data_IF_462981328710
#
_entry.id   IF_462981328710
#
_cell.length_a   1.000
_cell.length_b   1.000
_cell.length_c   1.000
_cell.angle_alpha   90.00
_cell.angle_beta   90.00
_cell.angle_gamma   90.00
#
_symmetry.space_group_name_H-M   'P 1'
#
loop_
_entity.id
_entity.type
_entity.pdbx_description
1 polymer ?
#
# COMPACT_ATOMS: atom_id res chain seq x y z
N UNK A 1 -4.08 -11.95 -7.52
CA UNK A 1 -3.45 -11.13 -6.09
C UNK A 1 -4.03 -9.60 -6.96
N UNK A 2 -3.10 -8.76 -8.15
CA UNK A 2 -3.33 -7.36 -8.31
C UNK A 2 -4.85 -7.09 -7.79
N UNK A 3 -5.66 -7.58 -8.88
CA UNK A 3 -7.29 -7.70 -9.21
C UNK A 3 -7.65 -7.62 -7.66
N UNK A 4 -7.32 -8.20 -6.48
CA UNK A 4 -8.18 -8.16 -5.27
C UNK A 4 -7.65 -6.88 -4.68
N UNK A 5 -6.11 -6.50 -5.24
CA UNK A 5 -5.85 -5.39 -4.23
C UNK A 5 -6.97 -3.99 -4.56
N UNK A 6 -6.60 -3.84 -5.65
CA UNK A 6 -7.36 -2.98 -6.37
C UNK A 6 -8.72 -2.77 -6.51
N UNK A 7 -9.64 -4.19 -6.04
CA UNK A 7 -11.01 -4.01 -5.44
C UNK A 7 -11.01 -3.71 -4.25
N UNK A 8 -10.25 -3.67 -3.47
CA UNK A 8 -10.16 -3.40 -2.29
C UNK A 8 -10.07 -2.10 -1.78
N UNK A 9 -9.01 -1.61 -2.66
CA UNK A 9 -8.44 0.08 -2.60
C UNK A 9 -9.86 0.83 -3.16
N UNK A 10 -10.13 0.05 -3.81
CA UNK A 10 -11.56 0.92 -4.75
C UNK A 10 -12.85 1.42 -3.62
N UNK A 11 -12.75 0.25 -2.69
CA UNK A 11 -14.13 0.27 -1.55
C UNK A 11 -13.82 1.39 -0.31
N UNK A 12 -12.39 1.66 -0.10
CA UNK A 12 -12.15 2.60 0.58
C UNK A 12 -12.68 4.02 0.51
N UNK A 13 -13.52 4.75 1.69
CA UNK A 13 -14.65 6.04 1.10
C UNK A 13 -13.37 7.27 1.38
N UNK A 14 -12.48 7.35 1.57
CA UNK A 14 -11.86 8.70 1.66
C UNK A 14 -11.23 8.80 0.42
N UNK A 15 -10.68 7.59 -0.24
CA UNK A 15 -9.99 8.21 -1.51
C UNK A 15 -10.86 8.40 -2.59
N UNK A 16 -10.51 9.72 -3.28
CA UNK A 16 -11.05 9.84 -4.35
C UNK A 16 -10.54 9.23 -5.78
N UNK A 17 -9.54 8.45 -5.56
CA UNK A 17 -9.12 8.25 -7.12
C UNK A 17 -7.78 7.19 -6.67
N UNK A 18 -7.70 6.11 -7.95
CA UNK A 18 -7.04 5.31 -7.78
C UNK A 18 -6.11 5.09 -8.91
N UNK A 19 -4.76 4.86 -8.46
CA UNK A 19 -3.88 5.28 -9.59
C UNK A 19 -2.93 3.86 -9.71
N UNK A 20 -2.32 2.84 -10.45
CA UNK A 20 -1.68 1.68 -10.14
C UNK A 20 -0.46 2.47 -10.59
N UNK A 21 0.89 2.54 -10.29
CA UNK A 21 2.22 2.98 -10.78
C UNK A 21 2.77 1.39 -11.10
N UNK A 22 3.48 1.74 -12.35
CA UNK A 22 3.95 0.33 -12.87
C UNK A 22 5.46 0.83 -13.49
N UNK A 23 6.38 -0.03 -13.36
CA UNK A 23 7.79 0.25 -13.84
C UNK A 23 7.56 0.55 -15.36
N UNK A 24 8.73 0.72 -15.72
CA UNK A 24 8.68 1.33 -17.45
C UNK A 24 9.59 -0.23 -18.32
N UNK A 25 9.60 -1.21 -17.63
CA UNK A 25 10.14 -2.32 -18.09
C UNK A 25 9.39 -2.77 -18.84
N UNK A 26 10.33 -3.38 -19.51
CA UNK A 26 9.07 -4.32 -20.84
C UNK A 26 8.22 -5.96 -20.11
N UNK A 27 8.71 -6.30 -19.08
CA UNK A 27 8.56 -7.41 -18.27
C UNK A 27 7.14 -6.68 -17.82
N UNK A 28 6.65 -5.44 -17.36
CA UNK A 28 5.41 -5.08 -16.68
C UNK A 28 4.41 -4.99 -17.82
N UNK A 29 5.02 -5.22 -18.77
CA UNK A 29 3.56 -5.29 -19.90
C UNK A 29 2.66 -5.91 -20.08
N UNK A 30 2.57 -7.21 -19.42
CA UNK A 30 1.47 -7.83 -19.09
C UNK A 30 0.74 -7.04 -17.65
N UNK A 31 1.02 -6.37 -17.06
CA UNK A 31 0.23 -5.27 -16.11
C UNK A 31 -0.06 -4.44 -16.88
N UNK A 32 0.49 -3.78 -17.72
CA UNK A 32 -0.45 -2.42 -18.33
C UNK A 32 -1.38 -3.03 -19.33
N UNK A 33 -1.35 -4.03 -20.03
CA UNK A 33 -2.07 -5.00 -20.83
C UNK A 33 -3.42 -5.46 -19.89
N UNK A 34 -3.18 -5.62 -18.47
CA UNK A 34 -4.08 -5.86 -17.84
C UNK A 34 -5.30 -4.62 -16.95
N UNK A 35 -4.55 -3.95 -16.40
CA UNK A 35 -5.30 -2.62 -16.54
C UNK A 35 -5.80 -1.92 -17.61
N UNK A 36 -5.74 -2.15 -18.94
CA UNK A 36 -6.27 -2.13 -20.04
C UNK A 36 -7.57 -2.09 -20.27
N UNK A 37 -7.24 -4.30 -20.05
CA UNK A 37 -8.48 -4.73 -20.30
C UNK A 37 -9.41 -4.52 -18.88
N UNK A 38 -9.01 -4.09 -17.56
CA UNK A 38 -10.05 -4.43 -16.68
C UNK A 38 -10.14 -2.36 -16.14
N UNK A 39 -10.09 -1.58 -17.20
CA UNK A 39 -10.67 -0.39 -17.15
C UNK A 39 -9.48 0.11 -15.65
N UNK A 40 -8.63 0.31 -15.45
CA UNK A 40 -8.19 0.75 -14.35
C UNK A 40 -7.09 1.36 -14.44
N UNK A 41 -6.68 2.64 -14.17
CA UNK A 41 -5.93 3.66 -14.32
C UNK A 41 -4.47 3.32 -13.92
N UNK A 42 -3.18 3.50 -14.94
CA UNK A 42 -1.96 3.44 -14.42
C UNK A 42 -1.32 4.67 -14.73
N UNK A 43 -0.39 4.91 -14.05
CA UNK A 43 0.84 5.47 -14.12
C UNK A 43 2.23 4.50 -14.68
N UNK A 44 3.05 4.93 -15.69
CA UNK A 44 4.51 4.15 -15.83
C UNK A 44 5.24 5.24 -15.63
N UNK A 45 6.55 4.41 -14.80
CA UNK A 45 7.91 5.35 -14.36
C UNK A 45 8.89 4.66 -14.31
N UNK A 46 9.58 4.77 -13.98
CA UNK A 46 11.40 4.02 -13.75
C UNK A 46 11.49 2.99 -12.91
N UNK A 47 11.72 2.06 -13.42
CA UNK A 47 11.78 0.48 -12.65
C UNK A 47 12.75 0.65 -11.38
N UNK A 48 13.73 1.38 -11.13
CA UNK A 48 14.76 1.68 -10.16
C UNK A 48 14.05 2.85 -9.07
N UNK A 49 13.19 3.24 -9.58
CA UNK A 49 13.11 4.97 -8.85
C UNK A 49 11.54 4.71 -8.24
N UNK A 50 11.08 4.08 -7.40
CA UNK A 50 9.86 4.11 -6.57
C UNK A 50 9.18 5.42 -6.51
N UNK A 51 10.11 5.94 -6.01
CA UNK A 51 10.02 7.39 -5.13
C UNK A 51 9.78 8.30 -6.73
N UNK A 52 10.08 8.18 -7.68
CA UNK A 52 9.74 9.08 -9.03
C UNK A 52 8.42 8.64 -9.46
N UNK A 53 7.99 7.40 -9.64
CA UNK A 53 6.79 6.61 -9.59
C UNK A 53 6.00 7.54 -9.29
N UNK A 54 6.24 6.97 -8.03
CA UNK A 54 4.71 8.06 -7.21
C UNK A 54 4.43 9.30 -6.76
N UNK A 55 5.69 9.86 -7.51
CA UNK A 55 5.60 11.44 -7.82
C UNK A 55 5.06 11.96 -9.17
N UNK A 56 5.47 11.67 -10.27
CA UNK A 56 5.08 11.23 -11.39
C UNK A 56 3.24 10.85 -11.47
N UNK A 57 2.87 10.15 -10.36
CA UNK A 57 1.32 9.68 -10.88
C UNK A 57 0.60 10.39 -10.20
N UNK A 58 1.01 11.04 -8.83
CA UNK A 58 0.50 12.30 -7.70
C UNK A 58 0.29 13.37 -8.84
N UNK A 59 1.19 13.79 -9.53
CA UNK A 59 1.25 15.34 -9.92
C UNK A 59 0.02 14.96 -11.53
N UNK A 60 0.77 13.86 -11.92
CA UNK A 60 -0.79 13.13 -13.06
C UNK A 60 -1.99 13.00 -12.70
N UNK A 61 -2.47 12.77 -11.25
CA UNK A 61 -3.62 12.61 -10.83
C UNK A 61 -4.11 13.92 -9.81
N UNK A 62 -3.32 14.95 -9.71
CA UNK A 62 -3.66 16.18 -8.79
C UNK A 62 -4.13 15.68 -7.08
N UNK A 63 -2.98 14.08 -6.74
CA UNK A 63 -3.11 13.93 -5.97
C UNK A 63 -2.46 14.49 -4.74
N UNK A 64 -3.25 14.65 -3.49
CA UNK A 64 -2.51 15.24 -2.17
C UNK A 64 -3.51 15.42 -1.21
N UNK A 65 -3.11 14.43 0.12
CA UNK A 65 -2.27 13.73 0.24
C UNK A 65 -2.17 12.48 -0.75
N UNK A 66 -0.73 11.61 -0.68
CA UNK A 66 -1.30 10.19 -1.49
C UNK A 66 -0.89 9.21 -0.62
N UNK A 67 -2.04 8.21 -0.55
CA UNK A 67 -1.96 7.02 -0.20
C UNK A 67 -1.56 5.86 -0.54
N UNK A 68 -0.06 5.38 -0.40
CA UNK A 68 0.71 4.30 -1.36
C UNK A 68 -0.13 2.61 -0.45
N UNK A 69 -0.50 2.20 -1.32
CA UNK A 69 -0.45 0.17 -0.67
C UNK A 69 0.22 -0.50 -2.04
N UNK A 70 0.97 -1.22 -1.67
CA UNK A 70 1.86 -2.24 -2.19
C UNK A 70 0.85 -3.12 -2.67
N UNK A 71 0.95 -3.53 -4.56
CA UNK A 71 0.15 -4.48 -5.18
C UNK A 71 0.05 -6.19 -5.20
N UNK A 72 1.06 -6.26 -3.78
CA UNK A 72 1.33 -7.81 -3.80
C UNK A 72 0.52 -7.72 -1.99
N UNK A 73 -0.34 -7.19 -1.65
CA UNK A 73 -1.08 -6.86 -0.41
C UNK A 73 -2.45 -7.03 -0.87
N UNK A 74 -2.90 -8.37 -0.89
CA UNK A 74 -4.23 -8.86 -1.54
C UNK A 74 -5.62 -8.48 -0.67
N UNK A 75 -4.95 -8.58 0.51
CA UNK A 75 -5.69 -8.38 1.97
C UNK A 75 -5.63 -7.18 2.36
N UNK A 76 -5.20 -6.47 2.10
CA UNK A 76 -5.48 -4.63 2.57
C UNK A 76 -6.70 -4.45 3.08
N UNK A 77 -7.28 -3.90 3.81
CA UNK A 77 -8.86 -3.68 4.55
C UNK A 77 -9.29 -2.65 4.56
N UNK A 78 -10.08 -1.58 3.12
CA UNK A 78 -10.20 -0.91 3.07
C UNK A 78 -10.63 -0.16 4.39
N UNK A 79 -11.04 -0.38 4.77
CA UNK A 79 -11.58 0.25 6.33
C UNK A 79 -10.26 1.03 6.84
N UNK A 80 -9.40 0.23 6.98
CA UNK A 80 -8.11 0.27 7.55
C UNK A 80 -7.27 1.51 6.85
N UNK A 81 -7.42 1.06 5.16
CA UNK A 81 -7.20 2.90 4.92
C UNK A 81 -7.92 4.14 4.78
N UNK A 82 -9.07 3.66 5.38
CA UNK A 82 -10.09 5.22 5.62
C UNK A 82 -9.41 6.06 7.12
N UNK A 83 -9.22 4.62 7.86
CA UNK A 83 -8.29 5.08 8.94
C UNK A 83 -7.42 5.83 9.08
N UNK A 84 -6.33 5.35 8.23
CA UNK A 84 -5.10 6.08 8.07
C UNK A 84 -5.06 7.46 7.50
N UNK A 85 -5.99 7.32 6.85
CA UNK A 85 -6.29 8.61 6.06
C UNK A 85 -6.68 9.54 6.98
N UNK A 86 -7.71 9.21 7.84
CA UNK A 86 -8.14 9.71 8.75
C UNK A 86 -7.43 10.81 9.79
N UNK A 87 -6.71 9.89 10.08
CA UNK A 87 -5.35 9.89 11.11
C UNK A 87 -4.18 11.11 10.40
N UNK A 88 -3.96 10.68 9.32
CA UNK A 88 -3.47 12.17 8.89
C UNK A 88 -4.22 13.00 8.71
N UNK A 89 -5.25 13.05 8.51
CA UNK A 89 -6.03 14.57 8.24
C UNK A 89 -6.44 15.28 10.00
N UNK A 90 -6.29 14.66 10.37
CA UNK A 90 -6.52 15.16 12.05
C UNK A 90 -5.13 15.38 12.77
N UNK A 91 -3.83 14.61 12.24
CA UNK A 91 -2.62 14.87 12.86
C UNK A 91 -1.81 16.39 12.60
N UNK A 92 -2.64 16.63 11.10
CA UNK A 92 -2.09 17.30 9.96
C UNK A 92 -0.60 16.89 10.05
N UNK A 93 -0.29 15.77 9.78
CA UNK A 93 0.92 14.96 9.62
C UNK A 93 1.27 15.38 8.25
N UNK A 94 2.81 14.80 8.19
CA UNK A 94 3.42 15.09 6.57
C UNK A 94 2.80 13.34 6.09
N UNK A 95 3.76 12.66 6.85
CA UNK A 95 3.52 11.54 6.74
C UNK A 95 2.70 10.42 7.75
N UNK A 96 2.12 9.35 7.61
CA UNK A 96 1.06 8.89 8.70
C UNK A 96 1.11 7.08 8.01
N UNK A 97 1.77 6.29 9.20
CA UNK A 97 1.64 5.13 9.04
C UNK A 97 0.84 4.13 9.79
N UNK A 98 0.40 2.78 8.74
CA UNK A 98 0.06 2.01 10.15
C UNK A 98 1.17 0.76 10.72
N UNK A 99 2.13 1.50 10.16
CA UNK A 99 3.28 -0.20 9.90
C UNK A 99 3.71 0.24 11.38
N UNK A 100 3.99 -1.13 12.22
CA UNK A 100 4.92 -1.01 12.65
C UNK A 100 5.17 -2.77 12.96
N UNK A 101 6.54 -3.23 14.11
CA UNK A 101 6.67 -4.74 14.26
C UNK A 101 5.77 -5.30 14.48
N UNK A 102 4.60 -5.56 14.86
CA UNK A 102 3.39 -5.85 15.55
C UNK A 102 2.39 -5.94 14.74
N UNK A 103 2.56 -5.35 13.63
CA UNK A 103 1.43 -5.33 12.48
C UNK A 103 1.52 -6.36 11.70
N UNK A 104 0.55 -6.99 11.15
CA UNK A 104 0.85 -8.26 9.83
C UNK A 104 1.42 -7.88 8.71
N UNK A 105 1.86 -8.16 8.32
CA UNK A 105 2.72 -8.00 6.59
C UNK A 105 1.86 -8.24 5.48
N UNK A 106 1.49 -7.38 5.07
CA UNK A 106 0.49 -7.39 4.11
C UNK A 106 -0.46 -6.36 4.25
N UNK A 107 -0.40 -5.54 5.42
CA UNK A 107 -2.01 -4.12 6.12
C UNK A 107 -0.76 -3.12 6.03
N UNK A 108 0.69 -2.96 4.99
CA UNK A 108 0.73 -1.62 5.38
C UNK A 108 -0.16 -0.67 4.18
N UNK A 109 -0.06 0.00 4.95
CA UNK A 109 -0.79 1.65 4.58
C UNK A 109 -0.07 2.81 4.67
N UNK A 110 0.41 3.52 4.05
CA UNK A 110 1.29 5.12 4.05
C UNK A 110 0.51 6.02 3.58
N UNK A 111 0.33 6.84 4.69
CA UNK A 111 -0.23 8.55 2.99
C UNK A 111 0.82 9.42 3.66
N UNK A 112 1.29 10.21 2.62
CA UNK A 112 2.28 11.01 2.49
C UNK A 112 1.67 12.16 1.39
N UNK A 113 2.04 13.33 2.53
CA UNK A 113 1.94 14.60 1.44
C UNK A 113 2.71 14.92 0.30
N UNK A 114 2.39 15.15 -0.96
CA UNK A 114 2.72 15.09 -2.28
C UNK A 114 4.75 16.45 -2.01
N UNK A 115 4.41 17.12 -1.14
CA UNK A 115 5.50 18.16 -0.74
C UNK A 115 6.61 17.31 -0.58
N UNK A 116 6.28 16.04 0.76
CA UNK A 116 7.02 15.19 1.13
C UNK A 116 7.99 14.43 0.16
N UNK A 117 7.13 14.23 -0.60
CA UNK A 117 7.78 13.33 -2.59
C UNK A 117 8.81 13.93 -2.80
N UNK A 118 8.16 15.37 -3.45
CA UNK A 118 9.27 16.08 -3.65
C UNK A 118 10.52 16.53 -3.19
N UNK A 119 10.76 16.65 -1.67
CA UNK A 119 11.56 16.91 -0.78
C UNK A 119 12.56 15.51 -0.67
N UNK A 120 12.16 14.17 -0.63
CA UNK A 120 12.79 13.27 -0.77
C UNK A 120 13.38 12.97 -2.15
N UNK A 121 13.12 13.46 -3.44
CA UNK A 121 13.13 13.14 -4.22
C UNK A 121 15.22 14.19 -4.43
N UNK A 122 14.27 15.54 -3.82
CA UNK A 122 15.81 16.10 -4.00
C UNK A 122 16.62 16.05 -3.17
N UNK A 123 16.67 15.21 -2.04
CA UNK A 123 17.42 14.33 -1.55
C UNK A 123 18.65 13.40 -1.90
N UNK A 124 17.70 13.28 -3.15
CA UNK A 124 18.22 11.72 -4.13
C UNK A 124 17.87 10.75 -3.90
N UNK A 125 16.44 10.54 -2.76
CA UNK A 125 16.03 8.98 -2.44
C UNK A 125 15.08 8.37 -3.98
N UNK A 126 15.63 7.12 -3.43
CA UNK A 126 14.73 6.37 -4.54
C UNK A 126 13.42 5.45 -4.22
N UNK A 127 13.15 5.45 -3.06
CA UNK A 127 12.18 5.07 -2.26
C UNK A 127 11.40 5.68 -1.13
N UNK A 128 9.89 5.76 -1.46
CA UNK A 128 8.99 7.15 -0.83
C UNK A 128 8.90 7.19 0.36
N UNK A 129 9.36 6.13 1.45
CA UNK A 129 8.83 5.66 2.80
C UNK A 129 10.22 5.21 3.39
N UNK A 130 11.46 4.94 2.65
CA UNK A 130 12.44 4.49 3.49
C UNK A 130 12.99 5.35 4.90
N UNK A 131 13.09 6.62 3.76
CA UNK A 131 13.72 7.59 4.99
C UNK A 131 12.91 8.04 5.71
N UNK A 132 11.50 8.44 5.83
CA UNK A 132 10.89 8.59 6.78
C UNK A 132 10.63 7.76 8.05
N UNK A 133 10.62 6.67 7.82
CA UNK A 133 10.64 5.35 8.35
C UNK A 133 12.31 4.94 9.70
N UNK A 134 13.16 5.13 8.91
CA UNK A 134 14.49 5.29 9.48
C UNK A 134 14.67 6.52 9.74
N UNK A 135 14.34 7.55 9.93
CA UNK A 135 14.61 8.94 10.39
C UNK A 135 12.89 9.38 10.69
N UNK A 136 12.04 9.33 11.57
CA UNK A 136 10.48 9.80 11.99
C UNK A 136 11.05 11.06 12.17
N UNK A 137 12.20 11.49 13.17
CA UNK A 137 12.31 12.84 14.08
C UNK A 137 12.95 13.96 12.80
N UNK A 138 12.99 13.72 11.65
CA UNK A 138 13.52 14.74 10.85
C UNK A 138 11.99 15.35 10.04
N UNK A 139 10.83 14.48 10.69
CA UNK A 139 9.65 14.78 9.77
C UNK A 139 8.38 14.73 10.46
N UNK A 140 7.30 15.35 10.60
CA UNK A 140 6.12 15.29 11.37
C UNK A 140 5.55 14.20 10.87
N UNK A 141 5.41 12.70 11.32
CA UNK A 141 5.19 11.30 11.37
C UNK A 141 4.52 10.96 12.49
N UNK A 142 3.48 10.60 12.04
CA UNK A 142 2.47 9.52 12.74
C UNK A 142 2.30 8.04 12.49
N UNK A 143 2.25 7.31 13.70
CA UNK A 143 2.62 5.70 13.42
C UNK A 143 1.22 5.20 14.35
N UNK A 144 0.42 5.17 13.69
CA UNK A 144 -0.98 4.67 14.11
C UNK A 144 -1.69 2.79 14.06
N UNK A 145 -0.90 2.59 14.77
CA UNK A 145 -1.00 1.02 14.69
C UNK A 145 -2.92 0.71 14.91
N UNK A 146 -3.00 -0.41 15.07
CA UNK A 146 -4.23 -0.76 14.63
C UNK A 146 -4.36 -1.75 15.99
N UNK A 147 -4.73 -2.07 16.94
CA UNK A 147 -4.60 -3.10 18.02
C UNK A 147 -5.32 -4.79 17.60
N UNK A 148 -6.37 -4.17 16.96
CA UNK A 148 -7.48 -5.56 16.30
C UNK A 148 -6.31 -6.29 15.38
N UNK A 149 -5.51 -5.48 14.29
CA UNK A 149 -4.34 -5.93 14.01
C UNK A 149 -3.18 -6.64 14.09
N UNK A 150 -2.55 -5.86 15.38
CA UNK A 150 -1.36 -6.51 16.59
C UNK A 150 -1.77 -7.38 16.65
N UNK A 151 -2.77 -8.06 17.27
CA UNK A 151 -3.44 -9.23 17.74
C UNK A 151 -3.19 -10.43 16.83
N UNK A 152 -2.62 -10.18 15.59
CA UNK A 152 -2.27 -11.56 14.65
C UNK A 152 -1.57 -10.56 14.20
N UNK A 153 0.08 -10.08 14.29
CA UNK A 153 0.92 -9.55 13.95
C UNK A 153 2.18 -10.44 13.31
N UNK A 154 1.79 -12.00 13.54
CA UNK A 154 2.79 -12.76 13.00
C UNK A 154 2.25 -12.75 11.28
N UNK A 155 1.19 -12.95 11.35
CA UNK A 155 0.60 -12.76 9.87
C UNK A 155 0.94 -12.78 8.84
N UNK A 156 1.48 -13.29 7.48
CA UNK A 156 1.97 -12.89 6.67
C UNK A 156 1.16 -12.78 5.71
N UNK A 157 0.51 -11.86 5.11
CA UNK A 157 -0.49 -11.79 3.71
C UNK A 157 -0.10 -11.38 2.59
N UNK A 158 0.85 -10.86 2.22
CA UNK A 158 1.69 -10.31 1.01
C UNK A 158 2.15 -11.81 0.33
N UNK A 159 1.88 -11.07 -0.95
CA UNK A 159 2.79 -12.55 -1.65
C UNK A 159 3.96 -12.05 -2.72
N UNK A 160 4.98 -12.02 -1.69
CA UNK A 160 6.38 -12.18 -2.25
C UNK A 160 6.52 -13.81 -2.89
N UNK A 161 6.29 -15.01 -2.63
CA UNK A 161 6.69 -15.99 -2.94
C UNK A 161 5.35 -16.88 -3.40
N UNK A 162 6.23 -17.94 -4.48
CA UNK A 162 5.05 -18.71 -4.79
C UNK A 162 4.43 -19.31 -3.53
N UNK A 163 4.87 -20.15 -2.45
CA UNK A 163 4.51 -20.58 -0.78
C UNK A 163 3.18 -19.53 -0.48
N UNK A 164 3.48 -18.35 -0.47
CA UNK A 164 2.38 -17.30 0.18
C UNK A 164 1.51 -17.54 -0.56
N UNK A 165 1.48 -17.05 -2.35
CA UNK A 165 0.71 -17.74 -3.04
C UNK A 165 -0.72 -18.61 -2.99
N UNK A 166 0.29 -19.89 -2.48
CA UNK A 166 -0.39 -21.15 -2.41
C UNK A 166 -1.19 -21.14 -0.74
N UNK A 167 -0.60 -20.35 -0.14
CA UNK A 167 -1.33 -20.44 1.17
C UNK A 167 -2.56 -19.68 1.68
N UNK A 168 -2.46 -18.29 0.45
CA UNK A 168 -3.35 -17.63 0.11
C UNK A 168 -4.32 -17.77 -0.43
N UNK A 169 -4.31 -18.95 -1.42
CA UNK A 169 -5.53 -20.15 -1.88
C UNK A 169 -5.86 -20.89 -1.10
N UNK A 170 -5.62 -21.30 -0.17
CA UNK A 170 -5.86 -22.28 0.77
C UNK A 170 -7.13 -22.09 2.02
N UNK A 171 -6.30 -20.69 2.49
CA UNK A 171 -6.97 -19.59 2.95
C UNK A 171 -8.41 -19.44 2.77
N UNK A 172 -7.95 -19.34 1.40
CA UNK A 172 -9.46 -18.18 1.10
C UNK A 172 -10.28 -19.73 0.69
N UNK A 173 -10.15 -21.24 0.36
CA UNK A 173 -11.08 -22.36 -0.24
C UNK A 173 -11.59 -22.47 1.55
N UNK A 174 -10.73 -22.27 2.11
CA UNK A 174 -11.26 -23.02 3.48
C UNK A 174 -11.86 -21.61 4.78
N UNK A 175 -11.54 -20.15 4.44
CA UNK A 175 -12.21 -19.28 5.40
C UNK A 175 -12.76 -18.32 4.38
N UNK A 176 -12.93 -18.43 3.07
CA UNK A 176 -13.56 -17.06 2.34
C UNK A 176 -12.47 -16.08 1.96
N UNK A 177 -13.03 -14.67 1.95
CA UNK A 177 -11.99 -13.81 1.21
C UNK A 177 -12.31 -12.30 2.50
N UNK A 178 -12.96 -12.43 3.34
CA UNK A 178 -12.31 -11.60 4.35
C UNK A 178 -10.88 -11.40 4.73
N UNK A 179 -10.92 -9.98 4.66
CA UNK A 179 -9.43 -10.00 5.12
C UNK A 179 -8.79 -9.67 6.89
N UNK A 180 -9.96 -9.76 7.64
CA UNK A 180 -9.44 -10.29 8.70
C UNK A 180 -9.75 -11.51 9.36
N UNK A 181 -10.65 -12.44 8.68
CA UNK A 181 -10.92 -13.82 9.00
C UNK A 181 -9.35 -14.38 8.04
N UNK A 182 -8.73 -14.20 7.17
CA UNK A 182 -7.99 -15.11 6.60
C UNK A 182 -6.50 -14.42 7.14
N UNK A 183 -6.22 -13.02 7.66
CA UNK A 183 -5.07 -13.04 8.54
C UNK A 183 -5.06 -13.56 9.61
N UNK A 184 -6.31 -14.11 10.34
CA UNK A 184 -6.52 -15.08 12.06
C UNK A 184 -6.48 -16.29 11.00
N UNK A 185 -6.60 -17.13 10.64
CA UNK A 185 -6.44 -18.29 10.07
C UNK A 185 -4.92 -18.35 9.78
N UNK A 186 -4.27 -17.55 9.35
CA UNK A 186 -2.24 -17.67 9.23
C UNK A 186 -1.80 -17.51 9.98
N UNK A 187 -2.52 -16.65 11.18
CA UNK A 187 -1.39 -16.21 12.45
C UNK A 187 -1.45 -17.84 13.10
N UNK A 188 -2.74 -18.72 12.81
CA UNK A 188 -2.48 -19.78 13.80
C UNK A 188 -2.02 -20.99 13.14
N UNK A 189 -1.21 -20.69 12.49
CA UNK A 189 -0.70 -22.23 11.25
C UNK A 189 0.94 -21.74 11.15
#
# INVERSE_FOLDING_TARGET
VLGWVIKRARRAERADNLVLTVGDHTENDAIREWCERNEVTFSTGPEDDLLERHYQAALAANSDPVVRVTGDCPFVPPSEIDRVIEEHEQNNSRYTTNVTDEMPIGTAIDVIDRDVLEELRELGDSHPVRRLRENPEEWTVVVTPNDQWTAVGEAHTAVDTPADYWQLVDAVKTVGTEPRVVTDWIAER
#
